data_IF_285282088039
#
_entry.id   IF_285282088039
#
_cell.length_a   1.000
_cell.length_b   1.000
_cell.length_c   1.000
_cell.angle_alpha   90.00
_cell.angle_beta   90.00
_cell.angle_gamma   90.00
#
_symmetry.space_group_name_H-M   'P 1'
#
loop_
_entity.id
_entity.type
_entity.pdbx_description
1 polymer ?
#
# COMPACT_ATOMS: atom_id res chain seq x y z
N UNK A 1 11.48 -2.55 -8.11
CA UNK A 1 10.04 -2.58 -7.58
C UNK A 1 9.91 -2.29 -6.06
N UNK A 2 9.01 -0.78 -6.73
CA UNK A 2 8.56 -0.15 -5.00
C UNK A 2 7.61 -1.35 -4.05
N UNK A 3 7.73 -1.06 -3.56
CA UNK A 3 6.78 -2.01 -2.57
C UNK A 3 5.41 -1.20 -2.50
N UNK A 4 5.24 -0.31 -2.22
CA UNK A 4 3.90 0.49 -2.67
C UNK A 4 3.32 -0.08 -3.69
N UNK A 5 3.66 -0.15 -4.88
CA UNK A 5 3.43 -0.67 -5.96
C UNK A 5 3.22 -2.12 -6.37
N UNK A 6 3.96 -3.10 -5.87
CA UNK A 6 3.49 -4.17 -4.94
C UNK A 6 2.10 -4.40 -4.32
N UNK A 7 2.13 -3.72 -3.55
CA UNK A 7 0.90 -3.86 -2.14
C UNK A 7 -0.07 -3.25 -3.07
N UNK A 8 -0.33 -2.30 -3.72
CA UNK A 8 -1.43 -2.18 -5.01
C UNK A 8 -2.03 -2.87 -5.71
N UNK A 9 -0.93 -3.27 -6.67
CA UNK A 9 -1.05 -4.63 -7.49
C UNK A 9 -1.41 -5.94 -6.99
N UNK A 10 -0.88 -5.99 -5.41
CA UNK A 10 -1.34 -7.52 -5.58
C UNK A 10 -1.98 -7.77 -4.32
N UNK A 11 -2.66 -6.57 -3.58
CA UNK A 11 -3.37 -6.66 -2.35
C UNK A 11 -4.61 -5.64 -2.95
N UNK A 12 -4.59 -4.26 -2.91
CA UNK A 12 -5.59 -3.47 -3.11
C UNK A 12 -6.36 -3.57 -4.35
N UNK A 13 -5.68 -3.80 -5.63
CA UNK A 13 -6.52 -3.61 -7.16
C UNK A 13 -7.26 -5.35 -6.77
N UNK A 14 -6.79 -6.58 -6.02
CA UNK A 14 -7.37 -7.79 -6.42
C UNK A 14 -8.63 -7.77 -5.15
N UNK A 15 -9.05 -6.75 -4.39
CA UNK A 15 -10.31 -6.58 -3.61
C UNK A 15 -11.08 -5.51 -4.91
N UNK A 16 -11.11 -5.39 -6.06
CA UNK A 16 -12.01 -4.78 -7.09
C UNK A 16 -11.60 -3.26 -6.44
N UNK A 17 -10.67 -2.62 -5.87
CA UNK A 17 -10.49 -0.96 -6.25
C UNK A 17 -9.52 -0.63 -7.56
N UNK A 18 -10.56 -0.54 -8.47
CA UNK A 18 -9.84 -0.58 -9.67
C UNK A 18 -10.53 0.95 -10.14
N UNK A 19 -10.37 2.11 -9.77
CA UNK A 19 -10.81 3.00 -9.93
C UNK A 19 -9.22 4.15 -9.58
N UNK A 20 -8.76 4.44 -11.02
CA UNK A 20 -7.47 5.07 -10.89
C UNK A 20 -7.23 6.39 -9.98
N UNK A 21 -8.00 6.99 -9.58
CA UNK A 21 -8.20 7.92 -8.73
C UNK A 21 -7.90 7.66 -7.18
N UNK A 22 -8.42 6.66 -6.95
CA UNK A 22 -8.47 5.83 -5.37
C UNK A 22 -6.80 5.33 -5.36
N UNK A 23 -6.61 4.68 -6.47
CA UNK A 23 -5.45 3.98 -6.88
C UNK A 23 -4.16 4.72 -6.76
N UNK A 24 -4.54 5.88 -7.66
CA UNK A 24 -3.29 7.05 -7.14
C UNK A 24 -3.55 7.62 -5.76
N UNK A 25 -4.61 7.22 -4.92
CA UNK A 25 -4.07 8.07 -3.50
C UNK A 25 -3.36 7.29 -2.52
N UNK A 26 -3.28 5.91 -2.95
CA UNK A 26 -2.49 5.21 -2.41
C UNK A 26 -0.87 4.85 -2.55
N UNK A 27 -0.57 5.61 -4.45
CA UNK A 27 0.63 5.96 -4.90
C UNK A 27 0.65 6.77 -4.42
N UNK A 28 0.00 8.45 -3.60
CA UNK A 28 0.87 9.61 -2.93
C UNK A 28 1.07 9.45 -1.28
N UNK A 29 0.02 9.00 -0.93
CA UNK A 29 0.76 8.71 0.91
C UNK A 29 1.43 7.49 1.27
N UNK A 30 2.32 7.85 1.81
CA UNK A 30 3.39 7.48 2.46
C UNK A 30 3.20 6.60 3.83
N UNK A 31 2.42 5.26 3.42
CA UNK A 31 1.61 4.62 4.55
C UNK A 31 2.50 4.08 5.75
N UNK A 32 3.77 4.11 5.62
CA UNK A 32 4.65 4.15 6.69
C UNK A 32 4.67 4.86 8.17
N UNK A 33 4.36 6.88 7.13
CA UNK A 33 4.37 7.44 8.21
C UNK A 33 2.63 7.51 9.27
N UNK A 34 2.30 6.18 8.76
CA UNK A 34 0.67 5.83 9.70
C UNK A 34 0.77 4.96 10.55
N UNK A 35 2.17 4.74 11.18
CA UNK A 35 2.54 2.91 11.69
C UNK A 35 3.09 3.36 12.92
N UNK A 36 3.78 2.94 13.88
CA UNK A 36 4.62 3.18 15.00
C UNK A 36 6.17 2.69 14.30
N UNK A 37 6.99 3.89 14.91
CA UNK A 37 8.45 3.03 14.45
C UNK A 37 8.84 1.52 13.62
N UNK A 38 8.81 0.80 15.18
CA UNK A 38 9.03 -0.21 14.58
C UNK A 38 7.95 -0.88 13.92
N UNK A 39 6.87 -0.93 13.00
CA UNK A 39 6.32 -1.08 12.14
C UNK A 39 6.68 -0.54 10.76
N UNK A 40 7.26 0.44 10.38
CA UNK A 40 7.44 1.20 9.41
C UNK A 40 8.45 0.13 8.15
N UNK A 41 9.20 -0.73 8.40
CA UNK A 41 9.61 -1.86 7.88
C UNK A 41 8.79 -3.04 7.14
N UNK A 42 7.55 -3.19 7.41
CA UNK A 42 6.53 -3.74 7.78
C UNK A 42 5.27 -3.09 6.86
N UNK A 43 5.25 -2.23 6.99
CA UNK A 43 4.18 -1.10 6.58
C UNK A 43 3.12 -1.86 5.45
N UNK A 44 3.81 -2.09 4.51
CA UNK A 44 3.42 -2.45 3.06
C UNK A 44 2.94 -4.39 2.74
N UNK A 45 3.59 -4.87 4.13
CA UNK A 45 3.60 -6.59 4.01
C UNK A 45 2.22 -6.96 4.19
N UNK A 46 1.14 -7.99 4.02
CA UNK A 46 0.38 -8.30 3.92
C UNK A 46 0.71 -9.56 4.98
N UNK A 47 0.28 -9.01 6.30
CA UNK A 47 0.06 -10.15 7.57
C UNK A 47 -0.71 -10.88 7.79
N UNK A 48 -0.71 -12.06 7.72
CA UNK A 48 -2.07 -13.05 7.73
C UNK A 48 -2.18 -13.56 9.59
#
# INVERSE_FOLDING_TARGET
MDVRERMIRGQVRCWSVLDERVLAVFRDLRREDFVPEQYRAMAYADLA
#
